data_IF_188038324379
#
_entry.id   IF_188038324379
#
_cell.length_a   1.000
_cell.length_b   1.000
_cell.length_c   1.000
_cell.angle_alpha   90.00
_cell.angle_beta   90.00
_cell.angle_gamma   90.00
#
_symmetry.space_group_name_H-M   'P 1'
#
loop_
_entity.id
_entity.type
_entity.pdbx_description
1 polymer ?
#
# COMPACT_ATOMS: atom_id res chain seq x y z
N UNK A 1 -14.97 21.17 -10.60
CA UNK A 1 -13.68 21.30 -9.02
C UNK A 1 -14.78 22.43 -8.23
N UNK A 2 -15.68 22.40 -8.01
CA UNK A 2 -16.66 23.84 -7.61
C UNK A 2 -17.54 23.43 -6.50
N UNK A 3 -17.54 21.74 -5.45
CA UNK A 3 -18.01 22.13 -4.87
C UNK A 3 -17.87 21.09 -2.97
N UNK A 4 -16.39 21.40 -3.09
CA UNK A 4 -16.30 21.01 -1.36
C UNK A 4 -16.46 21.88 -0.30
N UNK A 5 -17.93 21.73 0.21
CA UNK A 5 -18.77 22.65 1.02
C UNK A 5 -17.52 22.37 2.28
N UNK A 6 -17.17 23.40 2.40
CA UNK A 6 -16.08 23.58 3.92
C UNK A 6 -16.47 23.33 5.19
N UNK A 7 -16.86 22.28 5.45
CA UNK A 7 -16.78 21.74 6.86
C UNK A 7 -15.43 21.19 7.06
N UNK A 8 -15.12 22.82 8.04
CA UNK A 8 -14.09 22.55 9.12
C UNK A 8 -13.60 21.27 9.37
N UNK A 9 -13.05 20.48 8.55
CA UNK A 9 -12.41 18.86 9.23
C UNK A 9 -12.04 19.56 11.21
N UNK A 10 -12.38 18.54 11.81
CA UNK A 10 -11.80 18.63 13.08
C UNK A 10 -10.26 18.03 13.36
N UNK A 11 -8.91 19.28 14.20
CA UNK A 11 -8.10 18.43 14.53
C UNK A 11 -7.67 17.19 13.90
N UNK A 12 -8.25 16.07 15.07
CA UNK A 12 -7.94 14.76 13.97
C UNK A 12 -7.76 15.34 12.63
N UNK A 13 -8.92 14.89 12.18
CA UNK A 13 -9.14 15.30 10.70
C UNK A 13 -8.15 16.16 9.99
N UNK A 14 -8.11 17.13 10.31
CA UNK A 14 -6.46 17.68 9.67
C UNK A 14 -4.89 16.88 10.21
N UNK A 15 -5.34 16.36 11.07
CA UNK A 15 -3.72 15.83 11.23
C UNK A 15 -3.64 14.43 10.70
N UNK A 16 -4.64 13.60 10.07
CA UNK A 16 -4.53 12.66 9.42
C UNK A 16 -4.44 12.65 8.10
N UNK A 17 -5.28 14.10 7.40
CA UNK A 17 -5.38 14.75 6.56
C UNK A 17 -3.79 14.79 6.21
N UNK A 18 -3.09 15.73 7.22
CA UNK A 18 -1.78 16.11 6.86
C UNK A 18 -0.94 14.92 7.16
N UNK A 19 -0.89 13.96 7.77
CA UNK A 19 -0.20 12.82 7.95
C UNK A 19 -0.01 12.02 6.55
N UNK A 20 -1.68 11.67 5.92
CA UNK A 20 -1.65 10.80 4.77
C UNK A 20 -1.21 11.96 3.51
N UNK A 21 -0.88 13.12 3.40
CA UNK A 21 -0.41 13.51 2.68
C UNK A 21 1.40 13.96 2.70
N UNK A 22 1.47 13.82 4.14
CA UNK A 22 3.27 14.19 4.44
C UNK A 22 3.92 12.91 4.42
N UNK A 23 2.70 11.24 4.71
CA UNK A 23 3.61 10.14 4.09
C UNK A 23 3.71 10.00 2.55
N UNK A 24 2.53 10.28 1.84
CA UNK A 24 2.62 9.97 0.43
C UNK A 24 3.06 11.16 -0.25
N UNK A 25 3.59 12.36 -0.06
CA UNK A 25 4.51 13.26 -0.90
C UNK A 25 6.00 12.60 -0.98
N UNK A 26 6.89 12.26 0.26
CA UNK A 26 8.05 11.84 0.10
C UNK A 26 7.82 9.82 -0.85
N UNK A 27 6.95 9.61 -0.61
CA UNK A 27 6.88 8.44 -1.28
C UNK A 27 6.37 8.72 -3.03
N UNK A 28 5.86 9.60 -3.18
CA UNK A 28 5.58 10.34 -4.56
C UNK A 28 7.13 10.88 -5.09
N UNK A 29 8.19 11.78 -4.69
CA UNK A 29 9.00 12.02 -4.42
C UNK A 29 9.99 11.28 -4.79
N UNK A 30 9.98 10.00 -4.23
CA UNK A 30 11.37 8.90 -4.48
C UNK A 30 10.74 8.27 -5.51
N UNK A 31 9.76 8.31 -5.90
CA UNK A 31 9.44 7.39 -7.29
C UNK A 31 9.29 8.05 -8.47
N UNK A 32 9.70 9.53 -8.28
CA UNK A 32 9.59 10.72 -9.49
C UNK A 32 11.20 10.55 -9.69
N UNK A 33 11.79 10.82 -8.28
CA UNK A 33 13.59 12.02 -8.53
C UNK A 33 13.96 10.97 -7.37
N UNK A 34 15.07 11.17 -7.63
CA UNK A 34 16.29 10.81 -6.89
C UNK A 34 16.90 11.82 -5.88
N UNK A 35 16.07 12.00 -4.74
CA UNK A 35 16.28 12.84 -3.50
C UNK A 35 17.82 12.91 -3.02
N UNK A 36 18.84 13.92 -2.94
CA UNK A 36 20.01 13.54 -2.28
C UNK A 36 19.79 13.23 -0.91
N UNK A 37 20.82 12.39 -0.46
CA UNK A 37 21.30 11.66 0.33
C UNK A 37 20.73 12.55 1.77
N UNK A 38 21.99 13.90 1.46
CA UNK A 38 21.69 15.02 2.47
C UNK A 38 20.22 15.79 2.76
N UNK A 39 19.30 15.66 1.49
CA UNK A 39 17.90 16.66 1.74
C UNK A 39 17.31 15.30 2.51
N UNK A 40 17.16 14.43 2.28
CA UNK A 40 16.87 13.36 3.38
C UNK A 40 16.97 12.93 4.87
N UNK A 41 18.49 13.29 4.58
CA UNK A 41 18.85 13.50 6.24
C UNK A 41 18.47 14.78 6.87
N UNK A 42 18.38 15.83 6.25
CA UNK A 42 17.98 17.44 6.74
C UNK A 42 16.22 17.33 7.09
N UNK A 43 15.63 16.77 6.28
CA UNK A 43 14.01 16.36 6.03
C UNK A 43 13.73 15.77 7.80
N UNK A 44 15.24 14.43 8.07
CA UNK A 44 14.36 13.55 8.86
C UNK A 44 15.18 14.39 9.82
N UNK A 45 15.91 14.99 10.25
CA UNK A 45 16.46 15.93 10.87
C UNK A 45 15.17 17.20 11.30
N UNK A 46 14.42 17.59 10.75
CA UNK A 46 13.38 18.42 10.72
C UNK A 46 12.20 17.85 11.29
N UNK A 47 11.90 16.59 10.63
CA UNK A 47 11.11 15.72 11.84
C UNK A 47 11.17 15.66 13.13
N UNK A 48 12.36 15.24 13.46
CA UNK A 48 12.95 14.82 14.69
C UNK A 48 13.21 15.60 15.54
N UNK A 49 12.50 17.22 15.35
CA UNK A 49 12.50 18.36 16.20
C UNK A 49 10.90 19.10 16.17
N UNK A 50 10.80 19.27 17.66
CA UNK A 50 9.45 19.90 18.08
C UNK A 50 9.22 21.15 17.15
N UNK A 51 8.51 21.75 16.44
CA UNK A 51 8.29 23.21 15.75
C UNK A 51 7.71 23.61 16.95
N UNK A 52 8.45 24.54 17.76
CA UNK A 52 7.64 25.17 19.45
C UNK A 52 6.68 26.10 19.00
N UNK A 53 7.08 27.22 17.86
CA UNK A 53 6.00 28.41 17.65
C UNK A 53 4.75 27.68 16.85
N UNK A 54 4.87 26.55 16.35
CA UNK A 54 3.41 26.30 15.82
C UNK A 54 2.57 25.43 17.26
N UNK A 55 3.62 24.71 17.56
CA UNK A 55 2.50 24.17 18.78
C UNK A 55 1.89 24.92 19.73
N UNK A 56 2.69 26.22 19.92
CA UNK A 56 2.09 27.40 21.00
C UNK A 56 1.12 27.90 20.08
N UNK A 57 1.45 27.89 18.73
CA UNK A 57 0.36 28.42 17.92
C UNK A 57 -1.23 27.51 17.82
N UNK A 58 -0.80 26.21 18.18
CA UNK A 58 -2.11 25.18 17.73
C UNK A 58 -2.66 25.16 19.06
N UNK A 59 -1.96 24.98 19.71
CA UNK A 59 -2.45 24.18 21.51
C UNK A 59 -2.65 25.68 22.24
N UNK A 60 -3.21 25.33 23.48
CA UNK A 60 -3.19 26.38 24.48
C UNK A 60 -1.78 26.03 25.30
N UNK A 61 -1.35 27.15 26.05
CA UNK A 61 -0.28 26.86 27.11
C UNK A 61 0.25 25.83 27.74
N UNK A 62 -0.75 25.13 28.50
CA UNK A 62 -0.29 24.49 29.02
C UNK A 62 -0.67 22.86 28.39
N UNK A 63 -1.14 22.48 27.18
CA UNK A 63 -1.46 20.85 26.22
C UNK A 63 0.59 21.42 25.56
N UNK A 64 0.54 22.33 25.18
CA UNK A 64 1.76 23.00 24.49
C UNK A 64 3.09 22.52 25.16
N UNK A 65 2.88 23.07 26.66
CA UNK A 65 3.71 22.61 27.45
C UNK A 65 4.22 20.78 27.69
N UNK A 66 2.86 20.19 27.95
CA UNK A 66 3.45 19.00 27.79
C UNK A 66 3.36 18.20 26.58
N UNK A 67 3.26 18.55 25.06
CA UNK A 67 3.45 18.02 24.60
C UNK A 67 5.21 17.84 24.20
N UNK A 68 5.46 19.42 24.96
CA UNK A 68 7.05 19.29 24.47
C UNK A 68 8.06 18.77 25.96
N UNK A 69 7.17 17.93 26.49
CA UNK A 69 8.65 16.82 26.89
C UNK A 69 7.77 15.81 26.65
N UNK A 70 7.21 15.37 25.44
CA UNK A 70 7.38 13.70 24.79
C UNK A 70 8.20 13.95 24.26
N UNK A 71 9.61 12.63 24.32
CA UNK A 71 10.56 12.75 24.16
C UNK A 71 10.64 12.09 22.83
N UNK A 72 11.27 12.83 21.52
CA UNK A 72 11.18 12.34 20.55
C UNK A 72 12.57 11.56 20.27
N UNK A 73 12.48 10.60 19.39
CA UNK A 73 13.53 9.49 19.71
C UNK A 73 14.37 10.46 18.24
N UNK A 74 15.64 11.04 18.38
CA UNK A 74 16.85 11.39 17.91
C UNK A 74 17.94 10.51 17.55
N UNK A 75 17.83 8.82 17.94
CA UNK A 75 18.36 7.75 17.67
C UNK A 75 17.69 6.87 16.42
N UNK A 76 16.51 7.33 16.29
CA UNK A 76 16.02 6.12 15.41
C UNK A 76 15.27 5.17 16.06
N UNK A 77 15.12 4.80 16.90
CA UNK A 77 14.66 3.60 17.38
C UNK A 77 12.97 3.85 17.10
N UNK A 78 12.57 3.00 16.54
CA UNK A 78 11.07 2.16 16.08
C UNK A 78 10.06 3.17 17.08
N UNK A 79 8.95 3.69 16.63
CA UNK A 79 7.85 4.09 17.97
C UNK A 79 7.23 2.41 18.74
N UNK A 80 6.94 3.39 19.65
CA UNK A 80 6.49 2.21 21.01
C UNK A 80 5.18 3.08 21.37
N UNK A 81 3.92 1.83 21.35
CA UNK A 81 2.67 2.66 22.22
C UNK A 81 3.18 2.40 23.68
N UNK A 82 2.94 3.35 24.25
CA UNK A 82 3.20 3.05 25.85
C UNK A 82 1.65 3.40 26.28
N UNK A 83 1.02 2.29 27.24
CA UNK A 83 -0.26 2.39 27.99
C UNK A 83 -0.03 3.31 29.54
N UNK A 84 -0.38 4.30 29.34
CA UNK A 84 -0.43 5.18 30.94
C UNK A 84 -1.10 4.79 32.12
N UNK A 85 -1.97 3.46 31.39
CA UNK A 85 -2.83 3.40 32.99
C UNK A 85 -2.23 1.65 33.32
N UNK A 86 -1.20 1.31 32.57
CA UNK A 86 -0.11 0.19 33.36
C UNK A 86 0.87 0.79 33.35
N UNK A 87 1.66 0.14 34.41
CA UNK A 87 2.96 0.68 35.32
C UNK A 87 4.16 0.51 34.57
N UNK A 88 4.06 -0.87 33.84
CA UNK A 88 4.72 -1.43 32.58
C UNK A 88 4.60 -0.57 31.36
N UNK A 89 4.02 0.46 30.93
CA UNK A 89 3.35 0.73 29.61
C UNK A 89 2.82 -0.38 28.48
N UNK A 90 2.41 -1.50 29.12
CA UNK A 90 1.75 -2.48 28.00
C UNK A 90 0.47 -2.05 28.22
N UNK A 91 -0.10 -2.49 27.17
CA UNK A 91 -2.03 -2.23 27.28
C UNK A 91 -2.33 -3.95 27.49
N UNK A 92 -3.52 -3.72 28.41
CA UNK A 92 -4.33 -4.74 28.77
C UNK A 92 -5.87 -4.37 28.53
N UNK A 93 -6.40 -5.40 27.77
CA UNK A 93 -7.85 -5.12 28.18
C UNK A 93 -8.21 -4.94 29.78
N UNK A 94 -7.65 -5.61 30.41
CA UNK A 94 -8.04 -5.33 32.04
C UNK A 94 -7.81 -4.16 32.86
N UNK A 95 -6.65 -3.41 32.11
CA UNK A 95 -6.38 -2.34 32.45
C UNK A 95 -7.41 -1.15 31.68
N UNK A 96 -7.73 -1.27 30.37
CA UNK A 96 -8.44 -0.30 29.72
C UNK A 96 -9.80 -0.69 30.57
N UNK A 97 -10.35 -1.37 30.73
CA UNK A 97 -12.11 -1.35 31.26
C UNK A 97 -12.09 -0.95 32.91
N UNK A 98 -11.08 -0.95 33.32
CA UNK A 98 -10.70 -0.03 34.80
C UNK A 98 -10.61 1.32 34.50
N UNK A 99 -9.95 1.92 33.93
CA UNK A 99 -9.53 3.14 33.46
C UNK A 99 -11.25 3.76 32.88
N UNK A 100 -11.67 2.91 31.91
CA UNK A 100 -13.43 3.33 31.15
C UNK A 100 -14.45 3.28 32.35
N UNK A 101 -14.51 1.84 33.47
CA UNK A 101 -15.19 2.08 34.55
C UNK A 101 -14.93 3.70 35.74
N UNK A 102 -13.98 4.05 35.51
CA UNK A 102 -13.40 5.41 36.49
C UNK A 102 -14.04 6.75 35.58
N UNK A 103 -14.12 6.42 34.40
CA UNK A 103 -14.71 7.61 33.36
C UNK A 103 -15.78 7.73 32.95
N UNK A 104 -16.89 6.24 32.92
CA UNK A 104 -17.86 6.05 32.45
C UNK A 104 -19.18 6.60 33.70
N UNK A 105 -18.83 7.87 34.47
CA UNK A 105 -19.48 8.57 35.41
C UNK A 105 -19.94 9.52 34.52
N UNK A 106 -19.42 10.16 33.41
CA UNK A 106 -19.28 11.79 32.86
C UNK A 106 -20.03 10.86 31.09
N UNK A 107 -20.90 11.43 30.21
CA UNK A 107 -21.68 11.84 29.32
C UNK A 107 -21.51 10.18 28.16
N UNK A 108 -22.54 9.74 28.27
CA UNK A 108 -23.54 9.22 27.31
C UNK A 108 -24.36 10.09 26.55
N UNK A 109 -24.38 9.76 25.24
CA UNK A 109 -24.85 10.14 23.90
C UNK A 109 -23.99 9.60 22.50
N UNK A 110 -25.32 8.47 22.08
CA UNK A 110 -25.12 7.95 20.85
C UNK A 110 -25.08 8.26 19.50
N UNK A 111 -24.31 7.89 18.56
CA UNK A 111 -25.27 8.12 17.39
C UNK A 111 -24.54 6.84 16.71
N UNK A 112 -25.97 5.93 15.90
CA UNK A 112 -26.23 5.78 14.63
C UNK A 112 -25.60 6.28 13.21
N UNK A 113 -25.30 5.73 12.49
CA UNK A 113 -24.50 6.11 11.42
C UNK A 113 -25.73 5.58 10.04
N UNK A 114 -26.92 6.42 9.37
CA UNK A 114 -27.82 6.20 8.16
C UNK A 114 -26.66 5.55 6.92
N UNK A 115 -26.86 5.50 6.00
CA UNK A 115 -26.20 4.81 4.70
C UNK A 115 -27.10 5.00 3.58
N UNK A 116 -26.71 5.91 3.14
CA UNK A 116 -27.22 7.13 1.79
C UNK A 116 -26.66 5.95 0.56
N UNK A 117 -26.75 5.77 -0.65
CA UNK A 117 -26.98 4.90 -1.91
C UNK A 117 -26.85 6.13 -2.75
N UNK A 118 -25.86 6.05 -3.89
CA UNK A 118 -26.31 6.30 -5.42
C UNK A 118 -24.82 6.38 -6.27
N UNK A 119 -24.59 5.23 -6.83
CA UNK A 119 -23.21 5.65 -7.69
C UNK A 119 -23.65 5.16 -8.99
N UNK A 120 -23.74 5.91 -10.10
CA UNK A 120 -23.48 5.85 -11.39
C UNK A 120 -23.00 4.52 -12.37
N UNK A 121 -23.51 3.13 -12.90
CA UNK A 121 -23.14 2.04 -14.07
C UNK A 121 -22.12 2.04 -13.96
N UNK A 122 -21.17 2.94 -14.53
CA UNK A 122 -19.70 3.22 -14.66
C UNK A 122 -18.16 3.22 -13.39
N UNK A 123 -18.75 3.68 -12.60
CA UNK A 123 -18.40 3.36 -11.08
C UNK A 123 -18.46 1.78 -10.42
N UNK A 124 -19.66 1.25 -10.75
CA UNK A 124 -19.94 -0.36 -10.50
C UNK A 124 -18.41 -1.02 -10.81
N UNK A 125 -18.61 -1.06 -12.05
CA UNK A 125 -17.56 -2.01 -13.26
C UNK A 125 -15.95 -1.93 -12.18
N UNK A 126 -15.77 -0.48 -12.24
CA UNK A 126 -14.35 -0.10 -11.37
C UNK A 126 -14.04 -0.15 -10.35
N UNK A 127 -15.33 -0.06 -9.34
CA UNK A 127 -15.47 -0.70 -7.74
C UNK A 127 -15.35 -2.41 -8.03
N UNK A 128 -15.93 -3.10 -8.92
CA UNK A 128 -15.83 -4.93 -8.99
C UNK A 128 -14.36 -5.10 -9.50
N UNK A 129 -13.71 -4.46 -10.35
CA UNK A 129 -12.41 -4.41 -11.06
C UNK A 129 -11.26 -4.17 -9.67
N UNK A 130 -11.64 -3.05 -9.08
CA UNK A 130 -10.97 -2.91 -7.38
C UNK A 130 -11.01 -4.22 -6.92
N UNK A 131 -12.29 -5.01 -6.14
CA UNK A 131 -12.46 -5.68 -5.40
C UNK A 131 -11.93 -7.04 -6.08
N UNK A 132 -11.50 -7.35 -7.30
CA UNK A 132 -10.83 -8.36 -7.91
C UNK A 132 -9.08 -7.96 -7.33
N UNK A 133 -9.30 -7.26 -8.16
CA UNK A 133 -7.66 -6.65 -7.85
C UNK A 133 -7.60 -6.93 -6.37
N UNK A 134 -7.81 -6.80 -5.35
CA UNK A 134 -7.30 -6.63 -3.97
C UNK A 134 -8.01 -8.01 -3.59
N UNK A 135 -8.35 -8.79 -3.73
CA UNK A 135 -8.19 -10.42 -3.71
C UNK A 135 -7.86 -11.27 -4.27
N UNK A 136 -6.62 -10.68 -5.74
CA UNK A 136 -5.46 -11.48 -5.90
C UNK A 136 -4.63 -12.13 -4.45
N UNK A 137 -4.64 -13.30 -5.04
CA UNK A 137 -3.09 -13.58 -3.66
C UNK A 137 -1.39 -13.35 -4.63
N UNK A 138 -0.87 -11.75 -4.61
CA UNK A 138 -0.35 -11.51 -4.43
C UNK A 138 0.88 -9.95 -4.09
N UNK A 139 1.98 -10.29 -3.92
CA UNK A 139 2.57 -9.47 -2.93
C UNK A 139 1.95 -8.30 -3.05
N UNK A 140 1.41 -7.75 -1.74
CA UNK A 140 1.06 -6.11 -1.60
C UNK A 140 1.53 -4.91 -2.35
N UNK A 141 3.17 -5.05 -2.40
CA UNK A 141 3.57 -3.71 -3.14
C UNK A 141 3.24 -3.64 -4.99
N UNK A 142 2.86 -5.06 -5.37
CA UNK A 142 2.50 -5.42 -6.65
C UNK A 142 0.95 -4.66 -7.02
N UNK A 143 -0.03 -4.87 -5.65
CA UNK A 143 -1.48 -4.20 -5.74
C UNK A 143 -1.45 -2.59 -5.97
N UNK A 144 -0.04 -2.21 -5.02
CA UNK A 144 -0.10 -0.78 -4.75
C UNK A 144 0.12 -0.41 -6.02
N UNK A 145 1.39 -0.97 -6.89
CA UNK A 145 1.87 -0.41 -8.21
C UNK A 145 0.80 -0.46 -9.30
N UNK A 146 0.09 -1.73 -9.51
CA UNK A 146 -1.05 -2.33 -10.40
C UNK A 146 -2.27 -0.80 -9.61
N UNK A 147 -2.81 -0.65 -8.66
CA UNK A 147 -3.48 0.27 -8.40
C UNK A 147 -3.26 1.78 -8.88
N UNK A 148 -1.82 2.21 -8.75
CA UNK A 148 -1.28 3.52 -9.10
C UNK A 148 -1.01 3.53 -11.11
N UNK A 149 -0.99 2.13 -11.21
CA UNK A 149 -1.07 2.27 -13.00
C UNK A 149 -3.34 2.15 -13.48
N UNK A 150 -3.91 1.84 -12.82
CA UNK A 150 -5.53 1.75 -12.48
C UNK A 150 -5.78 3.41 -12.53
N UNK A 151 -5.71 4.13 -11.36
CA UNK A 151 -5.94 5.33 -11.11
C UNK A 151 -5.00 6.16 -12.00
N UNK A 152 -4.15 6.34 -12.72
CA UNK A 152 -3.06 7.27 -13.48
C UNK A 152 -2.12 7.76 -12.65
N UNK A 153 -1.92 7.05 -12.09
CA UNK A 153 -0.74 7.94 -10.44
C UNK A 153 0.62 7.21 -10.70
N UNK A 154 0.62 6.25 -11.62
CA UNK A 154 2.08 5.98 -11.64
C UNK A 154 3.17 6.73 -12.28
N UNK A 155 4.39 6.97 -11.80
CA UNK A 155 4.94 8.78 -12.32
C UNK A 155 6.24 8.18 -13.38
N UNK A 156 5.21 8.07 -14.59
CA UNK A 156 6.26 8.08 -15.62
C UNK A 156 6.06 9.25 -16.21
N UNK A 157 6.94 9.70 -16.99
CA UNK A 157 7.60 10.75 -17.88
C UNK A 157 6.20 11.59 -18.22
N UNK A 158 5.40 11.05 -19.08
CA UNK A 158 3.78 11.43 -19.04
C UNK A 158 3.57 12.49 -17.95
N UNK A 159 3.12 11.83 -17.09
CA UNK A 159 2.57 12.89 -15.75
C UNK A 159 3.56 13.80 -15.45
N UNK A 160 4.82 13.15 -15.04
CA UNK A 160 6.16 13.93 -14.06
C UNK A 160 5.97 15.63 -15.30
N UNK A 161 5.70 15.60 -16.70
CA UNK A 161 5.88 16.76 -17.28
C UNK A 161 4.79 17.39 -17.03
N UNK A 162 3.94 17.03 -17.29
CA UNK A 162 2.49 17.97 -16.84
C UNK A 162 2.77 18.74 -15.69
N UNK A 163 2.57 17.68 -14.43
CA UNK A 163 3.01 17.76 -12.57
C UNK A 163 3.98 19.28 -12.39
N UNK A 164 5.17 18.94 -13.35
CA UNK A 164 6.27 19.69 -12.55
C UNK A 164 7.18 20.32 -13.75
N UNK A 165 6.67 20.14 -15.13
CA UNK A 165 7.75 21.08 -16.40
C UNK A 165 8.96 20.68 -16.10
N UNK A 166 9.76 19.51 -15.31
CA UNK A 166 11.12 19.72 -15.48
C UNK A 166 11.37 18.41 -15.97
N UNK A 167 11.23 17.93 -16.80
CA UNK A 167 11.36 17.08 -17.61
C UNK A 167 10.38 16.56 -19.01
N UNK A 168 11.08 16.67 -19.93
CA UNK A 168 10.75 16.18 -21.59
C UNK A 168 10.07 14.63 -21.28
N UNK A 169 8.59 14.11 -22.11
CA UNK A 169 7.77 13.05 -21.50
C UNK A 169 8.90 11.68 -22.40
N UNK A 170 9.83 12.06 -22.74
CA UNK A 170 10.53 10.71 -23.35
C UNK A 170 10.82 10.01 -22.76
N UNK A 171 10.72 8.82 -23.26
CA UNK A 171 10.81 7.55 -22.31
C UNK A 171 12.75 7.12 -22.27
N UNK A 172 12.80 6.59 -21.33
CA UNK A 172 14.77 6.92 -21.14
C UNK A 172 15.16 5.48 -21.47
N UNK A 173 14.29 4.72 -21.44
CA UNK A 173 14.69 3.49 -21.95
C UNK A 173 14.43 3.25 -22.98
N UNK A 174 13.83 3.61 -24.30
CA UNK A 174 13.76 3.25 -25.32
C UNK A 174 14.79 4.36 -26.49
N UNK A 175 14.28 5.67 -26.21
CA UNK A 175 14.62 7.13 -26.13
C UNK A 175 13.78 7.89 -27.45
N UNK A 176 12.69 6.56 -27.78
CA UNK A 176 11.81 7.01 -29.40
C UNK A 176 10.51 7.55 -29.19
N UNK A 177 9.77 7.55 -27.80
CA UNK A 177 8.82 7.91 -27.63
C UNK A 177 7.97 8.42 -26.64
N UNK A 178 6.74 9.36 -26.24
CA UNK A 178 6.49 9.69 -24.64
C UNK A 178 6.13 8.48 -23.96
N UNK A 179 6.56 8.38 -22.68
CA UNK A 179 6.67 7.60 -21.78
C UNK A 179 5.51 8.01 -20.61
N UNK A 180 4.29 7.29 -21.65
CA UNK A 180 2.78 6.72 -20.91
C UNK A 180 3.39 5.45 -20.15
N UNK A 181 1.96 4.72 -19.72
CA UNK A 181 1.78 3.72 -19.02
C UNK A 181 1.57 2.95 -19.68
N UNK A 182 0.93 3.05 -21.09
CA UNK A 182 0.97 2.19 -21.90
C UNK A 182 2.45 1.76 -22.61
N UNK A 183 2.85 2.96 -22.99
CA UNK A 183 4.29 3.01 -23.51
C UNK A 183 5.07 2.15 -22.76
N UNK A 184 5.29 2.10 -21.22
CA UNK A 184 6.13 1.56 -20.68
C UNK A 184 5.99 0.23 -20.42
N UNK A 185 4.90 -0.15 -20.21
CA UNK A 185 4.20 -1.34 -19.86
C UNK A 185 4.25 -2.42 -21.14
N UNK A 186 3.51 -1.88 -22.48
CA UNK A 186 3.54 -2.69 -24.15
C UNK A 186 4.44 -2.32 -24.97
N UNK A 187 4.37 -0.79 -25.62
CA UNK A 187 4.83 -0.43 -26.40
C UNK A 187 6.18 -0.10 -26.65
N UNK A 188 6.59 0.24 -25.37
CA UNK A 188 8.74 0.28 -25.33
C UNK A 188 9.10 -0.64 -25.79
N UNK A 189 10.60 -1.08 -26.39
CA UNK A 189 11.28 -1.84 -27.36
C UNK A 189 11.56 -2.98 -26.40
N UNK A 190 12.00 -2.97 -24.97
CA UNK A 190 12.41 -4.05 -24.62
C UNK A 190 11.15 -4.95 -23.10
N UNK A 191 10.13 -4.08 -23.38
CA UNK A 191 8.62 -4.08 -22.80
C UNK A 191 7.99 -5.10 -23.92
N UNK A 192 8.00 -5.21 -25.29
CA UNK A 192 7.87 -5.95 -26.39
C UNK A 192 8.59 -7.87 -26.08
N UNK A 193 9.92 -7.10 -25.86
CA UNK A 193 10.67 -8.39 -26.07
C UNK A 193 10.55 -8.92 -24.93
N UNK A 194 9.80 -8.18 -23.29
CA UNK A 194 9.25 -9.26 -21.92
C UNK A 194 8.91 -9.94 -22.21
N UNK A 195 7.38 -9.09 -23.08
CA UNK A 195 6.12 -10.19 -23.12
C UNK A 195 6.38 -11.47 -24.22
N UNK A 196 7.80 -10.93 -25.33
CA UNK A 196 7.91 -12.70 -25.93
C UNK A 196 8.32 -13.56 -25.31
N UNK A 197 9.37 -13.16 -24.38
CA UNK A 197 9.50 -14.36 -23.39
C UNK A 197 9.12 -14.74 -22.18
N UNK A 198 8.02 -13.81 -22.10
CA UNK A 198 7.23 -14.20 -20.90
C UNK A 198 6.15 -15.70 -20.94
N UNK A 199 5.73 -16.76 -20.43
CA UNK A 199 5.15 -17.83 -20.44
C UNK A 199 3.41 -17.36 -20.81
N UNK A 200 3.16 -16.25 -21.00
CA UNK A 200 1.83 -15.55 -21.03
C UNK A 200 1.53 -14.79 -21.76
N UNK A 201 0.73 -15.12 -22.64
CA UNK A 201 0.08 -14.30 -23.96
C UNK A 201 -1.39 -14.02 -24.06
N UNK A 202 -1.10 -12.35 -24.08
CA UNK A 202 -2.31 -11.43 -24.11
C UNK A 202 -2.86 -11.18 -25.56
N UNK A 203 -3.89 -11.39 -26.54
CA UNK A 203 -4.11 -11.18 -27.82
C UNK A 203 -4.87 -9.79 -27.48
N UNK A 204 -4.59 -8.75 -28.58
CA UNK A 204 -5.33 -7.71 -28.45
C UNK A 204 -4.90 -7.06 -27.48
N UNK A 205 -3.45 -6.50 -26.81
CA UNK A 205 -2.59 -5.67 -26.23
C UNK A 205 -2.11 -4.55 -27.09
N UNK A 206 -2.20 -4.39 -28.20
CA UNK A 206 -1.82 -4.51 -29.68
C UNK A 206 -2.83 -2.82 -30.06
N UNK A 207 -4.32 -3.00 -29.63
CA UNK A 207 -5.62 -2.44 -29.73
C UNK A 207 -6.10 -1.84 -28.49
N UNK A 208 -5.44 -2.05 -27.40
CA UNK A 208 -6.11 -1.26 -25.99
C UNK A 208 -5.04 0.43 -26.17
N UNK A 209 -4.34 0.72 -27.08
CA UNK A 209 -3.68 2.16 -27.07
C UNK A 209 -4.60 3.30 -26.56
N UNK A 210 -4.15 3.52 -25.42
CA UNK A 210 -4.57 4.71 -24.53
C UNK A 210 -5.64 4.88 -23.40
N UNK A 211 -6.09 3.06 -23.13
CA UNK A 211 -6.36 2.82 -22.05
C UNK A 211 -5.78 2.04 -21.29
N UNK A 212 -5.01 1.40 -19.88
CA UNK A 212 -4.21 0.23 -19.32
C UNK A 212 -6.00 -0.13 -18.99
N UNK A 213 -7.22 0.89 -18.44
CA UNK A 213 -7.81 0.65 -17.52
C UNK A 213 -8.92 -0.39 -18.34
N UNK A 214 -9.36 -0.43 -19.53
CA UNK A 214 -9.66 -0.88 -20.94
C UNK A 214 -8.80 -2.41 -20.91
N UNK A 215 -7.25 -1.98 -21.24
CA UNK A 215 -6.73 -3.36 -21.54
C UNK A 215 -7.11 -4.49 -19.28
N UNK A 216 -7.19 -3.79 -18.65
CA UNK A 216 -7.08 -4.51 -17.43
C UNK A 216 -8.33 -4.98 -17.03
N UNK A 217 -9.20 -4.31 -17.30
CA UNK A 217 -10.93 -5.48 -17.45
C UNK A 217 -11.36 -6.43 -18.43
N UNK A 218 -10.28 -5.90 -19.90
CA UNK A 218 -10.26 -7.97 -20.55
C UNK A 218 -9.39 -8.26 -20.31
N UNK A 219 -8.54 -8.25 -19.27
CA UNK A 219 -7.46 -9.48 -18.32
C UNK A 219 -8.35 -10.12 -17.56
N UNK A 220 -9.61 -9.46 -16.91
CA UNK A 220 -10.00 -9.77 -15.73
C UNK A 220 -11.52 -10.77 -16.08
N UNK A 221 -11.50 -10.16 -17.47
CA UNK A 221 -13.10 -10.83 -18.26
C UNK A 221 -11.86 -12.65 -18.78
N UNK A 222 -11.08 -12.28 -19.31
CA UNK A 222 -10.70 -13.43 -20.23
C UNK A 222 -10.14 -14.48 -18.86
N UNK A 223 -10.56 -14.52 -17.44
CA UNK A 223 -10.14 -15.18 -16.48
C UNK A 223 -11.27 -16.96 -16.40
N UNK A 224 -11.65 -16.86 -17.27
CA UNK A 224 -12.52 -18.13 -17.24
C UNK A 224 -12.06 -19.31 -18.40
N UNK A 225 -10.89 -19.13 -18.51
CA UNK A 225 -10.40 -19.98 -19.13
C UNK A 225 -8.86 -20.62 -17.68
N UNK A 226 -8.95 -22.08 -18.48
CA UNK A 226 -7.95 -23.11 -17.27
C UNK A 226 -6.15 -22.14 -17.01
N UNK A 227 -6.27 -22.05 -15.78
CA UNK A 227 -5.01 -21.68 -15.04
C UNK A 227 -5.01 -19.93 -15.23
N UNK A 228 -6.44 -19.32 -15.59
CA UNK A 228 -6.51 -17.89 -15.39
C UNK A 228 -6.16 -16.89 -14.30
N UNK A 229 -5.76 -17.45 -13.10
CA UNK A 229 -5.47 -16.89 -12.38
C UNK A 229 -4.23 -16.61 -11.54
N UNK A 230 -3.21 -18.07 -12.09
CA UNK A 230 -1.96 -17.91 -12.24
C UNK A 230 -1.04 -16.99 -13.25
N UNK A 231 -2.27 -17.11 -14.32
CA UNK A 231 -1.75 -16.09 -15.96
C UNK A 231 -1.64 -14.53 -15.62
N UNK A 232 -2.67 -14.37 -14.29
CA UNK A 232 -2.60 -12.59 -13.77
C UNK A 232 -2.16 -12.63 -12.62
N UNK A 233 -1.76 -13.18 -11.99
CA UNK A 233 -0.59 -12.94 -11.11
C UNK A 233 0.83 -12.75 -11.41
N UNK A 234 0.90 -13.81 -12.60
CA UNK A 234 2.53 -13.36 -13.11
C UNK A 234 2.41 -12.24 -14.38
N UNK A 235 1.36 -12.21 -14.03
CA UNK A 235 0.75 -10.33 -15.61
C UNK A 235 1.45 -9.48 -14.38
N UNK A 236 1.19 -9.59 -13.27
CA UNK A 236 1.07 -8.36 -12.69
C UNK A 236 2.81 -8.43 -11.53
N UNK A 237 3.19 -9.58 -11.77
CA UNK A 237 4.70 -9.77 -11.41
C UNK A 237 5.08 -8.98 -12.64
N UNK A 238 4.80 -9.24 -13.72
CA UNK A 238 5.84 -9.16 -15.11
C UNK A 238 5.61 -7.53 -15.24
N UNK A 239 4.69 -6.72 -14.97
CA UNK A 239 4.03 -4.85 -14.42
C UNK A 239 5.15 -4.94 -14.40
N UNK A 240 5.44 -5.04 -12.13
CA UNK A 240 6.28 -4.86 -11.31
C UNK A 240 7.61 -4.85 -11.63
N UNK A 241 8.06 -5.60 -12.40
CA UNK A 241 9.81 -5.72 -12.73
C UNK A 241 9.84 -4.99 -13.86
N UNK A 242 8.90 -4.38 -14.97
CA UNK A 242 8.94 -4.07 -15.86
C UNK A 242 9.06 -2.51 -15.64
N UNK A 243 8.49 -2.03 -14.70
CA UNK A 243 8.42 -0.93 -13.32
C UNK A 243 9.71 -0.15 -12.56
N UNK A 244 10.42 -1.79 -12.08
CA UNK A 244 11.46 -1.42 -11.79
C UNK A 244 12.80 -1.41 -12.66
N UNK A 245 12.97 -2.01 -13.42
CA UNK A 245 13.40 -2.30 -14.99
C UNK A 245 14.10 -0.50 -15.02
N UNK A 246 12.29 -0.08 -15.40
CA UNK A 246 12.84 1.49 -15.82
C UNK A 246 13.26 2.67 -14.62
N UNK A 247 12.71 2.08 -13.59
CA UNK A 247 13.39 2.89 -12.54
C UNK A 247 14.98 2.84 -12.37
N UNK A 248 15.38 1.50 -12.15
CA UNK A 248 16.69 1.06 -12.16
C UNK A 248 17.58 1.96 -13.46
N UNK A 249 16.85 2.20 -14.74
CA UNK A 249 17.57 2.65 -15.59
C UNK A 249 17.37 4.66 -15.41
N UNK A 250 16.45 5.11 -14.96
CA UNK A 250 16.58 6.08 -15.00
C UNK A 250 16.94 6.75 -13.48
N UNK A 251 17.09 5.51 -12.65
CA UNK A 251 18.13 6.37 -11.77
C UNK A 251 19.24 6.22 -11.48
N UNK A 252 19.74 4.99 -11.93
CA UNK A 252 21.06 4.38 -11.82
C UNK A 252 21.96 3.85 -13.15
N UNK A 253 21.13 4.32 -14.58
CA UNK A 253 21.64 4.28 -15.66
C UNK A 253 21.79 2.77 -16.18
N UNK A 254 20.96 1.88 -15.51
CA UNK A 254 21.07 0.48 -15.63
C UNK A 254 20.19 -0.06 -16.86
N UNK A 255 20.20 -0.89 -17.74
CA UNK A 255 19.77 -1.56 -18.38
C UNK A 255 19.65 -2.88 -17.83
N UNK A 256 18.59 -3.68 -17.75
CA UNK A 256 18.38 -4.98 -17.43
C UNK A 256 17.72 -5.87 -18.84
N UNK A 257 18.72 -7.20 -18.91
CA UNK A 257 18.06 -7.77 -20.42
C UNK A 257 16.56 -8.49 -19.85
N UNK A 258 15.86 -7.79 -21.14
CA UNK A 258 14.24 -8.53 -20.69
C UNK A 258 14.20 -9.69 -20.78
N UNK A 259 14.80 -11.15 -20.38
CA UNK A 259 14.91 -12.52 -20.51
C UNK A 259 15.24 -12.25 -18.48
N UNK A 260 16.04 -11.56 -18.31
CA UNK A 260 16.29 -11.75 -16.56
C UNK A 260 15.01 -11.05 -15.98
N UNK A 261 14.40 -10.09 -16.68
CA UNK A 261 13.21 -9.17 -15.97
C UNK A 261 12.22 -10.43 -16.05
N UNK A 262 11.91 -11.40 -17.30
CA UNK A 262 10.57 -11.99 -16.94
C UNK A 262 10.94 -13.44 -15.93
N UNK A 263 12.30 -14.12 -16.27
CA UNK A 263 12.89 -14.82 -15.01
C UNK A 263 13.14 -14.98 -13.72
N UNK A 264 13.01 -13.22 -13.09
CA UNK A 264 12.89 -12.37 -12.21
C UNK A 264 11.62 -12.89 -11.34
N UNK A 265 9.98 -11.87 -12.47
CA UNK A 265 9.01 -12.29 -12.08
C UNK A 265 8.82 -13.50 -11.95
N UNK A 266 9.13 -14.81 -12.55
CA UNK A 266 8.78 -15.95 -12.44
C UNK A 266 9.14 -16.23 -10.96
N UNK A 267 10.60 -16.04 -10.58
CA UNK A 267 10.89 -16.26 -9.41
C UNK A 267 10.59 -16.02 -8.06
N UNK A 268 10.59 -15.00 -7.69
CA UNK A 268 9.49 -13.99 -6.99
C UNK A 268 8.16 -14.10 -6.72
N UNK A 269 7.78 -14.96 -8.21
CA UNK A 269 5.98 -14.86 -8.07
C UNK A 269 6.20 -16.83 -7.22
N UNK A 270 6.91 -17.45 -7.96
CA UNK A 270 7.01 -18.56 -7.08
C UNK A 270 6.90 -19.02 -5.65
N UNK A 271 8.48 -18.64 -5.48
CA UNK A 271 8.82 -17.99 -3.97
C UNK A 271 7.40 -17.59 -3.21
N UNK A 272 6.52 -16.57 -3.68
CA UNK A 272 5.54 -15.44 -2.79
C UNK A 272 4.57 -16.83 -2.87
N UNK A 273 4.03 -17.78 -3.41
CA UNK A 273 3.13 -18.91 -3.52
C UNK A 273 3.88 -20.00 -2.64
N UNK A 274 4.88 -20.02 -2.21
CA UNK A 274 5.43 -21.16 -1.66
C UNK A 274 4.88 -20.42 -0.16
N UNK A 275 5.55 -19.46 0.52
CA UNK A 275 5.44 -19.11 1.28
C UNK A 275 4.38 -19.34 1.70
N UNK A 276 3.42 -18.48 0.71
CA UNK A 276 1.64 -18.25 1.66
C UNK A 276 1.27 -19.50 1.43
N UNK A 277 1.88 -20.59 0.70
CA UNK A 277 1.14 -21.90 0.90
C UNK A 277 1.46 -22.36 2.01
N UNK A 278 2.62 -22.70 2.54
CA UNK A 278 3.20 -22.94 4.00
C UNK A 278 2.77 -21.83 5.41
N UNK A 279 2.33 -20.93 5.16
CA UNK A 279 1.41 -20.34 6.29
C UNK A 279 0.20 -20.67 6.45
N UNK A 280 -0.44 -21.16 5.23
CA UNK A 280 -1.74 -21.21 4.94
C UNK A 280 -2.12 -22.93 6.11
N UNK A 281 -0.91 -23.57 5.80
CA UNK A 281 -0.90 -25.35 6.14
C UNK A 281 -0.81 -25.43 7.79
N UNK A 282 0.53 -24.20 8.00
CA UNK A 282 0.78 -24.31 9.46
C UNK A 282 -0.58 -23.34 10.07
N UNK A 283 -0.93 -22.43 9.77
CA UNK A 283 -2.15 -21.95 10.39
C UNK A 283 -3.64 -22.90 10.61
N UNK A 284 -3.88 -24.11 9.58
CA UNK A 284 -4.72 -24.78 9.91
C UNK A 284 -4.59 -26.46 10.59
N UNK A 285 -3.02 -26.04 10.76
CA UNK A 285 -2.93 -27.63 11.87
C UNK A 285 -2.86 -27.01 13.21
N UNK A 286 -2.54 -25.51 13.86
CA UNK A 286 -2.89 -25.32 15.08
C UNK A 286 -4.32 -25.14 15.52
N UNK A 287 -5.16 -24.46 14.68
CA UNK A 287 -6.67 -25.08 15.30
C UNK A 287 -6.64 -26.71 15.40
N UNK A 288 -6.41 -27.52 14.55
CA UNK A 288 -6.79 -29.30 15.24
C UNK A 288 -5.88 -29.48 16.10
N UNK A 289 -4.94 -28.87 16.69
CA UNK A 289 -3.96 -29.41 17.30
C UNK A 289 -4.89 -29.10 19.34
N UNK A 290 -6.03 -28.57 19.74
CA UNK A 290 -6.65 -27.99 20.47
C UNK A 290 -7.67 -28.75 21.04
N UNK A 291 -8.24 -30.58 20.47
CA UNK A 291 -9.40 -31.28 20.97
C UNK A 291 -9.14 -32.47 20.72
N UNK A 292 -7.99 -32.85 21.87
CA UNK A 292 -7.82 -33.96 22.43
C UNK A 292 -7.13 -33.70 24.13
N UNK A 293 -8.42 -33.47 24.86
CA UNK A 293 -8.15 -33.98 26.08
C UNK A 293 -8.61 -35.08 26.42
N UNK A 294 -7.99 -36.15 26.98
CA UNK A 294 -8.46 -37.40 26.96
C UNK A 294 -9.00 -37.58 28.76
N UNK A 295 -9.67 -38.75 28.85
CA UNK A 295 -10.92 -38.91 29.44
C UNK A 295 -10.27 -38.92 31.53
N UNK A 296 -10.34 -37.99 32.15
CA UNK A 296 -10.20 -37.93 33.43
C UNK A 296 -11.13 -39.24 33.93
N UNK A 297 -10.33 -40.35 34.54
CA UNK A 297 -10.77 -41.05 35.59
C UNK A 297 -11.02 -40.66 36.88
N UNK A 298 -12.27 -40.48 37.06
CA UNK A 298 -12.30 -40.06 38.55
C UNK A 298 -12.47 -41.79 39.48
N UNK A 299 -12.00 -41.98 39.94
CA UNK A 299 -11.91 -42.95 41.40
C UNK A 299 -11.90 -42.30 42.76
N UNK A 300 -13.28 -42.58 43.32
CA UNK A 300 -14.50 -42.25 44.19
C UNK A 300 -13.42 -43.18 45.43
N UNK A 301 -12.52 -42.48 47.03
CA UNK A 301 -12.94 -43.58 48.18
C UNK A 301 -12.70 -42.75 48.71
N UNK A 302 -14.04 -42.81 49.73
CA UNK A 302 -14.43 -42.11 50.65
C UNK A 302 -14.34 -43.15 51.45
N UNK A 303 -13.95 -43.92 52.87
CA UNK A 303 -13.88 -44.47 53.48
C UNK A 303 -14.45 -43.55 54.99
N UNK A 304 -15.84 -43.51 55.28
CA UNK A 304 -16.30 -44.19 56.54
C UNK A 304 -18.13 -43.84 57.01
#
# INVERSE_FOLDING_TARGET
>A
MASWKNKMLSNAGKEVLLKAITMALPMYAMSCFKLPGKLCKDISAMMARWNRPLIFSTFNGKDAKEILKIPISVAGRADSNYWIASNNGNYTVKSAYKMLEGEEKTTNIGRGVARGQGETNFNGQKEKDRSKMWRMDIKGKHKTCLWKCLNQALPVNELIYYGTRMREPICQVCGAGEETIEHLFFFCNPAKEVWKFAPVQWDGIADSRGNFNKWWSGLMEATSRNKGHQHQALTVNILWQLWKARNEKVFNNKCRNPFDIVQKAHLEWIEYTEVTSREKRVSSQETSASDEEGPCHILDTATR
#
